data_IF_446164801262
#
_entry.id   IF_446164801262
#
_cell.length_a   1.000
_cell.length_b   1.000
_cell.length_c   1.000
_cell.angle_alpha   90.00
_cell.angle_beta   90.00
_cell.angle_gamma   90.00
#
_symmetry.space_group_name_H-M   'P 1'
#
loop_
_entity.id
_entity.type
_entity.pdbx_description
1 polymer ?
#
# COMPACT_ATOMS: atom_id res chain seq x y z
N UNK A 1 -28.22 -18.11 45.28
CA UNK A 1 -29.15 -18.46 44.09
C UNK A 1 -28.05 -17.36 42.79
N UNK A 2 -27.93 -17.85 41.93
CA UNK A 2 -27.56 -17.04 40.54
C UNK A 2 -28.41 -16.30 39.98
N UNK A 3 -28.36 -15.15 40.47
CA UNK A 3 -29.85 -14.84 39.42
C UNK A 3 -29.38 -14.15 38.09
N UNK A 4 -29.94 -15.47 37.22
CA UNK A 4 -29.52 -15.90 35.70
C UNK A 4 -29.87 -15.13 35.27
N UNK A 5 -29.17 -14.30 33.88
CA UNK A 5 -29.25 -13.48 33.10
C UNK A 5 -30.65 -13.65 32.50
N UNK A 6 -31.16 -12.32 32.71
CA UNK A 6 -32.41 -12.17 32.45
C UNK A 6 -33.57 -12.10 30.57
N UNK A 7 -33.93 -12.40 30.00
CA UNK A 7 -33.70 -12.09 28.63
C UNK A 7 -33.72 -11.10 28.00
N UNK A 8 -34.20 -9.83 29.01
CA UNK A 8 -33.81 -8.53 28.67
C UNK A 8 -32.49 -8.39 28.08
N UNK A 9 -31.85 -8.56 29.06
CA UNK A 9 -30.24 -9.00 29.07
C UNK A 9 -29.63 -9.05 27.68
N UNK A 10 -30.45 -10.50 26.92
CA UNK A 10 -29.44 -11.13 26.10
C UNK A 10 -30.28 -10.30 24.74
N UNK A 11 -31.16 -9.79 24.63
CA UNK A 11 -31.78 -8.67 23.84
C UNK A 11 -31.07 -7.52 23.79
N UNK A 12 -30.81 -6.74 24.81
CA UNK A 12 -29.91 -6.00 24.73
C UNK A 12 -28.07 -6.29 24.29
N UNK A 13 -28.02 -7.23 25.12
CA UNK A 13 -26.53 -7.73 23.66
C UNK A 13 -26.55 -8.07 22.54
N UNK A 14 -28.01 -8.62 22.47
CA UNK A 14 -27.51 -9.12 20.94
C UNK A 14 -28.11 -7.40 20.15
N UNK A 15 -28.46 -6.40 20.88
CA UNK A 15 -28.83 -4.65 19.85
C UNK A 15 -27.30 -4.83 20.32
N UNK A 16 -26.79 -4.25 20.82
CA UNK A 16 -25.77 -3.94 21.11
C UNK A 16 -24.29 -4.27 20.35
N UNK A 17 -24.52 -5.53 20.58
CA UNK A 17 -23.72 -5.91 19.09
C UNK A 17 -23.88 -6.63 17.73
N UNK A 18 -25.19 -6.04 17.50
CA UNK A 18 -25.16 -6.00 16.27
C UNK A 18 -25.75 -4.62 15.61
N UNK A 19 -25.36 -3.22 16.42
CA UNK A 19 -24.46 -2.03 15.90
C UNK A 19 -23.33 -2.15 16.47
N UNK A 20 -22.47 -2.83 17.02
CA UNK A 20 -21.10 -3.00 16.59
C UNK A 20 -20.83 -3.71 15.24
N UNK A 21 -21.00 -4.61 14.96
CA UNK A 21 -20.92 -5.63 13.32
C UNK A 21 -21.25 -4.44 12.36
N UNK A 22 -22.10 -3.52 12.92
CA UNK A 22 -22.69 -2.31 11.14
C UNK A 22 -21.56 -1.42 11.51
N UNK A 23 -20.82 -0.97 12.66
CA UNK A 23 -19.96 -0.37 12.71
C UNK A 23 -18.36 -0.57 12.46
N UNK A 24 -18.59 -2.06 12.76
CA UNK A 24 -16.21 -2.87 12.53
C UNK A 24 -16.73 -2.78 10.94
N UNK A 25 -17.56 -3.12 9.73
CA UNK A 25 -17.48 -3.06 8.45
C UNK A 25 -17.11 -1.44 7.87
N UNK A 26 -16.04 -2.01 7.50
CA UNK A 26 -14.96 -0.68 6.64
C UNK A 26 -16.01 -0.72 5.43
N UNK A 27 -15.72 0.50 4.46
CA UNK A 27 -16.14 0.37 3.31
C UNK A 27 -14.87 -0.31 2.48
N UNK A 28 -15.04 -1.41 2.18
CA UNK A 28 -13.97 -1.92 1.03
C UNK A 28 -13.23 -1.39 0.36
N UNK A 29 -13.92 -0.65 -0.54
CA UNK A 29 -13.53 -0.15 -1.76
C UNK A 29 -12.40 0.83 -1.39
N UNK A 30 -13.03 2.20 -0.12
CA UNK A 30 -12.41 3.11 0.17
C UNK A 30 -10.57 2.60 0.78
N UNK A 31 -10.49 0.84 1.68
CA UNK A 31 -9.75 0.13 1.75
C UNK A 31 -8.43 -0.04 0.93
N UNK A 32 -9.31 -0.31 -0.06
CA UNK A 32 -8.30 -1.07 -1.37
C UNK A 32 -7.74 -0.32 -1.96
N UNK A 33 -8.16 1.61 -2.05
CA UNK A 33 -7.69 2.33 -2.57
C UNK A 33 -6.62 3.13 -1.48
N UNK A 34 -6.75 2.64 -0.42
CA UNK A 34 -5.65 3.48 1.26
C UNK A 34 -4.64 2.66 0.85
N UNK A 35 -4.53 1.19 0.59
CA UNK A 35 -3.71 0.04 0.69
C UNK A 35 -2.53 0.43 -0.75
N UNK A 36 -3.95 0.47 -1.81
CA UNK A 36 -2.55 0.49 -3.46
C UNK A 36 -2.30 1.91 -2.91
N UNK A 37 -2.57 2.63 -2.66
CA UNK A 37 -1.83 3.93 -2.95
C UNK A 37 -0.43 3.68 -1.74
N UNK A 38 -0.59 3.33 -0.59
CA UNK A 38 0.53 3.01 0.44
C UNK A 38 1.40 2.07 0.05
N UNK A 39 0.97 1.82 -0.76
CA UNK A 39 1.85 0.24 -1.27
C UNK A 39 2.80 0.73 -2.54
N UNK A 40 2.35 1.53 -3.12
CA UNK A 40 2.62 2.48 -4.58
C UNK A 40 3.56 4.03 -3.86
N UNK A 41 3.04 3.99 -3.09
CA UNK A 41 4.40 4.96 -1.68
C UNK A 41 5.84 4.34 -1.53
N UNK A 42 5.49 3.11 -0.98
CA UNK A 42 6.63 2.24 -1.07
C UNK A 42 7.07 1.92 -1.68
N UNK A 43 6.74 1.39 -3.27
CA UNK A 43 7.08 1.06 -4.19
C UNK A 43 8.24 2.11 -4.80
N UNK A 44 7.43 3.65 -4.84
CA UNK A 44 8.80 4.62 -5.17
C UNK A 44 9.69 4.21 -4.38
N UNK A 45 9.68 4.63 -3.11
CA UNK A 45 10.39 4.37 -1.91
C UNK A 45 12.03 3.90 -2.54
N UNK A 46 11.17 2.11 -2.87
CA UNK A 46 12.33 1.11 -3.40
C UNK A 46 12.74 1.91 -4.55
N UNK A 47 12.37 2.45 -5.42
CA UNK A 47 12.92 2.76 -6.94
C UNK A 47 13.41 3.93 -6.28
N UNK A 48 13.39 5.04 -5.54
CA UNK A 48 14.71 6.05 -5.04
C UNK A 48 15.82 5.34 -4.77
N UNK A 49 15.14 3.86 -3.79
CA UNK A 49 16.88 3.62 -3.61
C UNK A 49 17.99 2.73 -4.96
N UNK A 50 16.85 2.32 -5.61
CA UNK A 50 17.39 1.67 -6.74
C UNK A 50 18.11 2.80 -7.65
N UNK A 51 17.63 4.20 -7.50
CA UNK A 51 18.35 4.80 -7.68
C UNK A 51 19.57 5.34 -7.31
N UNK A 52 19.38 5.69 -5.93
CA UNK A 52 20.42 5.82 -5.52
C UNK A 52 21.71 4.80 -4.99
N UNK A 53 21.32 3.18 -5.37
CA UNK A 53 22.62 2.55 -5.78
C UNK A 53 23.11 2.67 -7.06
N UNK A 54 22.30 2.93 -8.18
CA UNK A 54 22.81 3.13 -9.65
C UNK A 54 23.71 4.59 -9.27
N UNK A 55 23.40 5.45 -8.71
CA UNK A 55 24.37 6.87 -8.64
C UNK A 55 25.42 6.55 -8.16
N UNK A 56 25.54 5.86 -6.84
CA UNK A 56 26.84 5.35 -6.17
C UNK A 56 27.56 4.57 -7.40
N UNK A 57 27.15 3.77 -7.83
CA UNK A 57 27.89 2.72 -8.74
C UNK A 57 28.63 3.28 -10.12
N UNK A 58 27.89 4.30 -10.28
CA UNK A 58 28.18 5.10 -12.13
C UNK A 58 28.68 5.81 -11.81
N UNK A 59 27.89 6.89 -10.64
CA UNK A 59 28.77 8.84 -10.36
C UNK A 59 27.34 9.43 -10.98
N UNK A 60 26.85 8.96 -11.91
CA UNK A 60 25.66 10.01 -12.50
C UNK A 60 24.45 9.29 -12.11
N UNK A 61 23.19 10.01 -12.65
CA UNK A 61 22.02 9.57 -11.92
C UNK A 61 21.37 8.41 -13.26
N UNK A 62 20.32 7.42 -13.13
CA UNK A 62 20.09 6.53 -14.28
C UNK A 62 19.07 7.90 -15.30
N UNK A 63 18.79 7.87 -16.41
CA UNK A 63 18.29 8.97 -17.49
C UNK A 63 16.68 8.27 -17.47
N UNK A 64 16.82 6.74 -17.14
CA UNK A 64 15.73 6.14 -17.46
C UNK A 64 15.47 4.69 -16.29
N UNK A 65 14.39 4.58 -15.96
CA UNK A 65 13.78 3.54 -15.08
C UNK A 65 14.44 2.03 -15.84
N UNK A 66 14.58 2.09 -17.18
CA UNK A 66 15.40 0.75 -17.96
C UNK A 66 16.84 0.84 -17.67
N UNK A 67 17.22 1.35 -17.17
CA UNK A 67 18.96 1.37 -16.88
C UNK A 67 18.63 0.57 -15.57
N UNK A 68 17.64 0.85 -14.62
CA UNK A 68 18.09 0.59 -12.83
C UNK A 68 17.36 -1.12 -13.24
N UNK A 69 16.93 -1.73 -14.66
CA UNK A 69 16.83 -3.13 -15.04
C UNK A 69 17.53 -4.15 -15.19
N UNK A 70 18.46 -2.75 -16.34
CA UNK A 70 19.44 -3.46 -17.34
C UNK A 70 20.56 -3.93 -16.22
N UNK A 71 20.87 -2.85 -15.02
CA UNK A 71 21.71 -3.04 -14.41
C UNK A 71 21.17 -4.65 -12.87
N UNK A 72 19.89 -4.80 -13.10
CA UNK A 72 19.41 -5.47 -12.20
C UNK A 72 19.01 -5.25 -10.76
N UNK A 73 18.98 -3.84 -10.69
CA UNK A 73 18.67 -3.26 -9.58
C UNK A 73 17.19 -3.66 -9.19
N UNK A 74 16.24 -3.32 -10.16
CA UNK A 74 14.49 -3.70 -10.06
C UNK A 74 14.09 -5.00 -11.75
N UNK A 75 13.24 -5.31 -10.87
CA UNK A 75 12.76 -6.10 -12.00
C UNK A 75 11.44 -5.85 -12.86
N UNK A 76 11.30 -5.85 -14.19
CA UNK A 76 10.32 -5.33 -14.83
C UNK A 76 9.10 -5.32 -14.26
N UNK A 77 8.54 -6.24 -13.66
CA UNK A 77 7.50 -5.45 -12.64
C UNK A 77 7.55 -5.11 -11.73
N UNK A 78 8.59 -4.62 -10.99
CA UNK A 78 8.99 -3.74 -9.53
C UNK A 78 8.45 -2.05 -10.62
N UNK A 79 8.27 -1.69 -12.01
CA UNK A 79 8.38 -0.67 -12.57
C UNK A 79 6.84 0.03 -12.74
N UNK A 80 6.06 -1.19 -12.02
CA UNK A 80 4.66 -1.08 -11.85
C UNK A 80 3.83 -0.57 -10.80
N UNK A 81 2.94 0.11 -9.86
CA UNK A 81 2.27 -0.08 -8.94
C UNK A 81 1.51 -1.41 -9.30
N UNK A 82 0.71 -1.71 -8.14
CA UNK A 82 -0.57 -2.67 -8.06
C UNK A 82 -1.70 -2.04 -8.33
N UNK A 83 -1.60 -0.80 -8.96
CA UNK A 83 -2.94 -0.16 -9.48
C UNK A 83 -2.48 0.30 -10.90
N UNK A 84 -1.36 -0.75 -11.40
CA UNK A 84 -1.09 -0.29 -13.18
C UNK A 84 -0.58 0.80 -13.32
N UNK A 85 -0.56 2.06 -12.04
CA UNK A 85 0.56 2.95 -12.44
C UNK A 85 1.66 3.20 -12.71
N UNK A 86 2.70 3.20 -13.64
CA UNK A 86 4.22 3.33 -14.29
C UNK A 86 4.95 4.33 -13.41
N UNK A 87 5.95 3.72 -12.60
CA UNK A 87 6.96 4.66 -12.15
C UNK A 87 8.22 4.89 -12.90
N UNK A 88 8.25 6.07 -13.61
CA UNK A 88 9.42 7.02 -14.14
C UNK A 88 10.30 7.79 -13.20
N UNK A 89 11.77 7.73 -13.66
CA UNK A 89 12.55 8.75 -13.28
C UNK A 89 12.45 10.42 -13.82
N UNK A 90 12.05 11.09 -12.69
CA UNK A 90 12.05 12.10 -12.61
C UNK A 90 13.21 13.04 -12.11
N UNK A 91 13.48 13.84 -12.58
CA UNK A 91 15.29 14.83 -11.88
C UNK A 91 15.54 13.77 -10.67
N UNK A 92 15.69 12.41 -10.96
CA UNK A 92 16.56 11.39 -10.21
C UNK A 92 15.73 10.96 -9.18
N UNK A 93 14.46 11.01 -8.79
CA UNK A 93 13.97 10.91 -8.31
C UNK A 93 12.86 9.78 -8.49
N UNK A 94 11.62 8.93 -8.07
CA UNK A 94 10.43 8.12 -8.75
C UNK A 94 9.31 8.92 -8.61
N UNK A 95 9.11 8.95 -9.62
CA UNK A 95 7.35 9.87 -9.90
C UNK A 95 6.26 8.71 -10.72
N UNK A 96 5.36 9.24 -10.22
CA UNK A 96 4.00 8.47 -11.03
C UNK A 96 3.92 9.27 -12.11
N UNK A 97 3.52 8.20 -13.32
CA UNK A 97 3.46 8.91 -14.89
C UNK A 97 1.87 9.11 -14.79
#
# INVERSE_FOLDING_TARGET
MKKGFTMLEMILVIAVLSVLLILTVPNIQQVLSIVQNKGCDAQKKIVDTAILEYTIANGDGPDSIHDLVDEGLLTDEQRFCQNHDEIVVDDGQAAIR
#
